data_IF_703430066506
#
_entry.id   IF_703430066506
#
_cell.length_a   1.000
_cell.length_b   1.000
_cell.length_c   1.000
_cell.angle_alpha   90.00
_cell.angle_beta   90.00
_cell.angle_gamma   90.00
#
_symmetry.space_group_name_H-M   'P 1'
#
loop_
_entity.id
_entity.type
_entity.pdbx_description
1 polymer ?
#
# COMPACT_ATOMS: atom_id res chain seq x y z
N UNK A 1 11.51 1.46 -11.43
CA UNK A 1 10.48 0.14 -10.83
C UNK A 1 11.77 -0.28 -10.05
N UNK A 2 13.11 -1.03 -10.21
CA UNK A 2 14.25 -1.31 -9.43
C UNK A 2 14.50 -0.73 -8.48
N UNK A 3 14.66 0.98 -8.83
CA UNK A 3 15.26 2.14 -7.94
C UNK A 3 14.58 2.11 -6.31
N UNK A 4 13.26 2.24 -6.97
CA UNK A 4 11.82 2.76 -5.58
C UNK A 4 11.91 1.33 -4.69
N UNK A 5 11.91 0.33 -5.36
CA UNK A 5 11.95 -0.78 -4.63
C UNK A 5 13.16 -0.91 -3.67
N UNK A 6 14.63 -0.97 -4.41
CA UNK A 6 15.58 -0.77 -3.19
C UNK A 6 15.56 0.04 -2.41
N UNK A 7 15.20 1.42 -2.72
CA UNK A 7 14.72 2.46 -1.34
C UNK A 7 14.06 1.65 -0.27
N UNK A 8 12.61 1.27 -0.80
CA UNK A 8 11.83 0.85 -0.05
C UNK A 8 12.42 -0.33 1.09
N UNK A 9 13.48 -1.02 0.40
CA UNK A 9 14.13 -2.27 1.16
C UNK A 9 14.64 -1.74 2.24
N UNK A 10 15.49 -0.17 2.54
CA UNK A 10 16.44 0.45 2.85
C UNK A 10 15.08 0.77 4.66
N UNK A 11 14.11 0.53 4.62
CA UNK A 11 13.15 0.31 4.96
C UNK A 11 12.51 -0.75 5.89
N UNK A 12 13.12 -1.40 5.64
CA UNK A 12 12.52 -3.02 6.45
C UNK A 12 13.47 -2.98 7.63
N UNK A 13 12.76 -3.41 8.50
CA UNK A 13 13.64 -4.20 10.01
C UNK A 13 14.36 -5.45 9.56
N UNK A 14 15.48 -5.79 10.77
CA UNK A 14 16.27 -6.80 10.54
C UNK A 14 15.64 -8.43 10.14
N UNK A 15 14.48 -8.79 10.72
CA UNK A 15 13.55 -9.48 10.52
C UNK A 15 12.43 -9.68 9.59
N UNK A 16 12.25 -8.57 9.02
CA UNK A 16 10.90 -8.36 7.95
C UNK A 16 11.23 -8.40 6.48
N UNK A 17 10.63 -9.32 6.02
CA UNK A 17 10.38 -9.62 4.60
C UNK A 17 9.53 -9.61 3.85
N UNK A 18 9.71 -9.03 2.72
CA UNK A 18 8.72 -8.53 1.79
C UNK A 18 8.50 -10.43 0.96
N UNK A 19 6.70 -9.99 1.27
CA UNK A 19 5.87 -11.20 0.71
C UNK A 19 5.43 -10.89 -0.66
N UNK A 20 5.19 -9.61 -0.82
CA UNK A 20 4.37 -8.94 -2.06
C UNK A 20 4.69 -7.39 -2.38
N UNK A 21 4.76 -7.09 -3.47
CA UNK A 21 4.98 -5.57 -3.74
C UNK A 21 3.72 -5.26 -4.80
N UNK A 22 3.35 -3.82 -5.22
CA UNK A 22 2.90 -3.73 -6.34
C UNK A 22 3.31 -2.00 -6.61
N UNK A 23 3.40 -2.17 -7.89
CA UNK A 23 2.93 -0.19 -8.49
C UNK A 23 1.68 0.18 -8.22
N UNK A 24 1.49 1.48 -7.59
CA UNK A 24 0.00 2.05 -7.25
C UNK A 24 0.08 3.58 -7.23
N UNK A 25 -0.83 3.83 -6.89
CA UNK A 25 -0.99 5.36 -6.01
C UNK A 25 -2.13 4.95 -4.63
N UNK A 26 -0.98 5.85 -3.64
CA UNK A 26 -2.30 6.25 -2.53
C UNK A 26 -2.93 7.63 -2.64
N UNK A 27 -4.36 7.51 -2.47
CA UNK A 27 -4.91 8.74 -1.86
C UNK A 27 -4.94 9.15 -0.79
N UNK A 28 -4.10 11.12 -1.05
CA UNK A 28 -3.70 11.73 0.41
C UNK A 28 -4.86 12.52 -0.04
N UNK A 29 -5.16 13.39 0.78
CA UNK A 29 -5.23 14.85 1.30
C UNK A 29 -4.35 15.70 1.24
N UNK A 30 -4.18 17.00 0.13
CA UNK A 30 -2.80 18.02 0.41
C UNK A 30 -4.15 19.43 -0.54
N UNK A 31 -4.95 19.77 0.55
CA UNK A 31 -5.75 20.87 0.23
C UNK A 31 -6.92 20.87 -0.80
N UNK A 32 -6.55 19.32 -1.54
CA UNK A 32 -7.81 18.60 -2.40
C UNK A 32 -7.73 17.16 -2.43
N UNK A 33 -7.87 16.23 -2.78
CA UNK A 33 -7.41 14.73 -2.61
C UNK A 33 -6.53 14.70 -3.97
N UNK A 34 -5.17 13.97 -3.79
CA UNK A 34 -4.38 14.02 -4.29
C UNK A 34 -3.87 12.20 -4.40
N UNK A 35 -3.49 11.76 -6.13
CA UNK A 35 -3.04 10.35 -5.71
C UNK A 35 -1.55 10.35 -5.92
N UNK A 36 -0.77 9.81 -5.09
CA UNK A 36 0.70 10.00 -4.86
C UNK A 36 1.37 8.55 -5.64
N UNK A 37 1.62 8.53 -6.48
CA UNK A 37 2.40 7.37 -7.41
C UNK A 37 3.31 6.87 -6.13
N UNK A 38 3.77 5.56 -6.27
CA UNK A 38 4.39 4.85 -5.32
C UNK A 38 4.26 3.29 -5.63
N UNK A 39 4.55 2.45 -3.87
CA UNK A 39 4.69 0.97 -4.21
C UNK A 39 3.85 0.65 -2.97
N UNK A 40 2.67 0.03 -2.87
CA UNK A 40 1.98 -0.85 -1.89
C UNK A 40 3.19 -2.20 -1.68
N UNK A 41 3.09 -2.39 -0.44
CA UNK A 41 3.98 -3.47 -0.25
C UNK A 41 4.03 -4.54 1.33
N UNK A 42 3.69 -5.08 0.91
CA UNK A 42 3.07 -6.12 1.92
C UNK A 42 4.25 -6.98 2.37
N UNK A 43 4.63 -7.35 3.75
CA UNK A 43 5.98 -7.58 4.92
C UNK A 43 5.15 -9.10 5.77
N UNK A 44 5.75 -9.31 6.19
CA UNK A 44 5.56 -10.76 7.52
C UNK A 44 4.70 -9.69 8.75
N UNK A 45 5.47 -8.22 8.51
CA UNK A 45 5.58 -7.39 9.95
C UNK A 45 4.20 -6.81 9.95
N UNK A 46 3.93 -5.83 8.51
CA UNK A 46 3.06 -4.80 8.18
C UNK A 46 2.38 -4.61 6.86
N UNK A 47 1.52 -3.54 6.35
CA UNK A 47 1.66 -3.13 5.23
C UNK A 47 1.92 -1.55 5.02
N UNK A 48 2.87 -1.64 4.11
CA UNK A 48 3.68 -0.36 3.87
C UNK A 48 3.12 0.53 2.65
N UNK A 49 2.66 1.86 2.54
CA UNK A 49 3.15 2.63 1.20
C UNK A 49 4.69 2.79 1.04
N UNK A 50 5.35 3.38 0.22
CA UNK A 50 6.69 4.34 -0.38
C UNK A 50 6.28 4.82 -1.34
N UNK A 51 6.22 6.07 -1.50
CA UNK A 51 5.95 6.94 -2.51
C UNK A 51 7.64 7.24 -2.71
N UNK A 52 8.04 8.01 -3.90
CA UNK A 52 9.28 8.41 -4.68
C UNK A 52 9.68 9.45 -3.73
N UNK A 53 10.93 9.69 -3.81
CA UNK A 53 11.40 11.47 -3.28
C UNK A 53 11.12 12.10 -3.96
N UNK A 54 9.65 13.22 -4.17
CA UNK A 54 9.87 14.35 -5.09
C UNK A 54 9.97 15.34 -4.27
N UNK A 55 10.77 16.30 -4.43
CA UNK A 55 11.71 17.20 -3.99
C UNK A 55 12.00 17.16 -2.27
N UNK A 56 12.63 16.07 -2.07
CA UNK A 56 13.19 16.01 -0.67
C UNK A 56 12.04 15.33 0.41
N UNK A 57 10.62 15.04 -0.25
CA UNK A 57 9.58 14.63 1.01
C UNK A 57 9.42 13.06 0.39
N UNK A 58 10.05 12.16 0.92
CA UNK A 58 9.63 10.52 0.45
C UNK A 58 8.46 10.57 1.31
N UNK A 59 7.43 9.60 0.84
CA UNK A 59 6.35 9.44 1.78
C UNK A 59 6.36 8.16 2.12
N UNK A 60 6.55 7.61 3.58
CA UNK A 60 6.47 6.49 3.94
C UNK A 60 4.73 6.34 4.81
N UNK A 61 3.86 5.49 4.90
CA UNK A 61 2.69 5.37 5.29
C UNK A 61 2.64 3.84 5.72
N UNK A 62 2.56 3.46 7.08
CA UNK A 62 2.85 2.58 7.89
C UNK A 62 1.70 1.55 8.20
N UNK A 63 1.14 0.85 8.47
CA UNK A 63 -0.69 0.22 8.37
C UNK A 63 -0.10 -1.23 9.35
N UNK A 64 -0.24 -1.34 10.73
CA UNK A 64 -0.10 -2.45 11.38
C UNK A 64 -0.92 -3.06 10.97
N UNK A 65 -0.70 -4.46 10.71
CA UNK A 65 -2.09 -5.52 10.58
C UNK A 65 -2.99 -5.52 11.69
N UNK A 66 -3.23 -5.18 12.78
CA UNK A 66 -4.11 -5.24 14.39
C UNK A 66 -4.40 -3.70 13.99
N UNK A 67 -4.61 -2.77 13.28
CA UNK A 67 -5.16 -1.78 12.97
C UNK A 67 -5.98 -1.49 11.82
N UNK A 68 -5.97 -2.73 10.70
CA UNK A 68 -6.46 -2.71 9.24
C UNK A 68 -7.60 -3.08 9.56
N UNK A 69 -8.67 -2.61 8.71
CA UNK A 69 -9.63 -3.74 8.97
C UNK A 69 -11.02 -2.87 7.87
N UNK A 70 -12.04 -3.81 7.55
CA UNK A 70 -12.17 -3.40 5.94
C UNK A 70 -11.87 -3.39 4.99
N UNK A 71 -11.20 -4.54 4.88
CA UNK A 71 -10.30 -4.44 3.65
C UNK A 71 -10.60 -5.44 3.02
N UNK A 72 -10.80 -4.40 1.36
CA UNK A 72 -12.01 -5.29 0.53
C UNK A 72 -11.10 -4.79 -1.11
N UNK A 73 -11.41 -5.31 -2.19
CA UNK A 73 -11.18 -5.09 -3.49
C UNK A 73 -12.46 -3.95 -3.97
N UNK A 74 -12.43 -2.71 -4.23
CA UNK A 74 -13.51 -1.95 -4.84
C UNK A 74 -13.59 -2.13 -6.29
N UNK A 75 -14.35 -2.43 -7.05
CA UNK A 75 -14.69 -2.26 -8.56
C UNK A 75 -15.31 -1.21 -8.94
N UNK A 76 -14.43 -0.38 -9.95
CA UNK A 76 -14.96 0.57 -10.51
C UNK A 76 -15.11 0.37 -12.20
N UNK A 77 -15.51 1.21 -12.78
CA UNK A 77 -15.36 1.07 -14.41
C UNK A 77 -14.14 1.38 -15.23
N UNK A 78 -13.14 2.07 -14.30
CA UNK A 78 -11.79 2.04 -15.21
C UNK A 78 -10.71 1.14 -14.09
N UNK A 79 -10.76 1.45 -13.06
CA UNK A 79 -9.65 0.85 -12.25
C UNK A 79 -9.90 0.48 -10.99
N UNK A 80 -9.64 -0.86 -10.66
CA UNK A 80 -10.05 -1.55 -9.51
C UNK A 80 -9.18 -0.93 -7.60
N UNK A 81 -9.65 -0.51 -6.81
CA UNK A 81 -9.06 -0.21 -5.94
C UNK A 81 -8.74 -1.28 -4.79
N UNK A 82 -7.52 -0.56 -3.71
CA UNK A 82 -7.87 -1.03 -2.45
C UNK A 82 -8.60 -0.36 -1.45
N UNK A 83 -9.45 -0.74 -0.66
CA UNK A 83 -9.80 0.13 0.54
C UNK A 83 -9.76 -0.60 1.94
N UNK A 84 -9.63 0.07 2.20
CA UNK A 84 -9.32 -0.45 3.81
C UNK A 84 -9.48 0.71 4.87
N UNK A 85 -9.67 0.83 6.15
CA UNK A 85 -9.82 1.55 7.42
C UNK A 85 -8.46 1.37 8.23
N UNK A 86 -7.99 2.42 8.41
CA UNK A 86 -6.63 2.29 9.49
C UNK A 86 -7.06 3.11 11.21
N UNK A 87 -6.88 2.84 11.94
CA UNK A 87 -7.20 3.34 13.08
C UNK A 87 -8.49 4.69 12.34
N UNK A 88 -9.53 4.59 12.40
CA UNK A 88 -11.04 4.91 11.72
C UNK A 88 -10.76 5.68 10.42
N UNK A 89 -9.89 5.68 9.84
CA UNK A 89 -9.59 6.76 8.72
C UNK A 89 -9.46 6.09 7.29
N UNK A 90 -10.39 6.50 6.07
CA UNK A 90 -10.18 5.12 4.97
C UNK A 90 -9.17 5.67 4.33
N UNK A 91 -8.25 4.74 3.60
CA UNK A 91 -7.00 4.53 2.78
C UNK A 91 -7.55 4.11 1.87
N UNK A 92 -7.19 4.71 0.23
CA UNK A 92 -7.23 3.83 -1.09
C UNK A 92 -6.15 3.68 -1.37
N UNK A 93 -5.68 2.45 -1.91
CA UNK A 93 -4.65 2.73 -2.99
C UNK A 93 -5.98 2.35 -4.49
N UNK A 94 -5.22 3.67 -5.48
CA UNK A 94 -5.70 3.60 -7.25
C UNK A 94 -4.03 3.29 -8.10
N UNK A 95 -4.78 3.17 -8.89
CA UNK A 95 -3.97 2.79 -10.48
C UNK A 95 -2.75 1.78 -10.38
N UNK A 96 -3.51 0.39 -9.65
CA UNK A 96 -2.87 -0.85 -8.86
C UNK A 96 -2.66 -1.34 -10.09
N UNK A 97 -0.73 -1.72 -10.87
CA UNK A 97 -0.36 -1.98 -11.71
C UNK A 97 -0.31 -3.73 -11.31
N UNK A 98 -1.45 -4.31 -11.91
CA UNK A 98 -1.32 -5.39 -11.82
C UNK A 98 -2.60 -5.72 -12.25
N UNK A 99 -3.06 -7.17 -12.75
CA UNK A 99 -4.56 -7.47 -13.42
C UNK A 99 -5.30 -8.37 -12.07
N UNK A 100 -4.99 -8.54 -11.18
CA UNK A 100 -4.91 -9.54 -10.30
C UNK A 100 -5.06 -8.81 -8.52
N UNK A 101 -6.09 -7.71 -8.73
CA UNK A 101 -6.30 -6.93 -6.96
C UNK A 101 -6.81 -7.69 -6.56
N UNK A 102 -7.40 -9.12 -6.41
CA UNK A 102 -8.31 -10.03 -5.64
C UNK A 102 -7.42 -10.67 -4.90
N UNK A 103 -6.19 -11.17 -5.29
CA UNK A 103 -4.94 -12.27 -5.31
C UNK A 103 -4.16 -11.00 -4.05
N UNK A 104 -4.07 -9.79 -4.59
CA UNK A 104 -3.55 -8.90 -4.02
C UNK A 104 -4.41 -8.96 -1.72
N UNK A 105 -5.76 -8.47 -2.59
CA UNK A 105 -6.23 -8.51 -0.78
C UNK A 105 -6.27 -9.95 -0.39
N UNK A 106 -6.74 -10.74 -0.86
CA UNK A 106 -6.43 -12.13 -0.05
C UNK A 106 -5.27 -11.96 0.57
N UNK A 107 -3.67 -11.89 -0.16
CA UNK A 107 -2.68 -12.03 0.20
C UNK A 107 -2.29 -11.02 1.72
N UNK A 108 -2.86 -10.09 1.51
CA UNK A 108 -3.17 -8.84 2.79
C UNK A 108 -3.74 -9.59 4.02
N UNK A 109 -5.37 -9.98 3.51
CA UNK A 109 -6.19 -10.87 4.36
C UNK A 109 -5.56 -11.83 5.38
N UNK A 110 -4.96 -12.82 4.52
CA UNK A 110 -4.11 -13.57 5.05
C UNK A 110 -3.42 -13.31 6.18
N UNK A 111 -2.40 -12.09 6.14
CA UNK A 111 -1.63 -11.74 7.06
C UNK A 111 -2.76 -11.48 8.44
N UNK A 112 -3.62 -10.39 8.30
CA UNK A 112 -4.20 -9.80 9.22
C UNK A 112 -5.27 -10.63 10.06
N UNK A 113 -5.26 -12.03 9.44
CA UNK A 113 -6.38 -13.46 10.18
C UNK A 113 -4.72 -14.05 11.26
N UNK A 114 -3.77 -13.61 11.33
CA UNK A 114 -2.25 -14.10 11.99
C UNK A 114 -2.57 -13.56 13.83
#
# INVERSE_FOLDING_TARGET
MTTLLNEAKNMLTNDETILFYTACSLEIFIYRSVARPGLLILTNKRLFFYGPDVSKNPLLEEYSFAKISNLKEQKRLFSNQIVFTYDNEWKKIKHIQTNDVSSLVQKINEQLSK
#
